data_IF_365019128507
#
_entry.id   IF_365019128507
#
_cell.length_a   1.000
_cell.length_b   1.000
_cell.length_c   1.000
_cell.angle_alpha   90.00
_cell.angle_beta   90.00
_cell.angle_gamma   90.00
#
_symmetry.space_group_name_H-M   'P 1'
#
loop_
_entity.id
_entity.type
_entity.pdbx_description
1 polymer ?
#
# COMPACT_ATOMS: atom_id res chain seq x y z
N UNK A 1 11.97 12.59 -6.82
CA UNK A 1 11.00 12.27 -5.93
C UNK A 1 10.94 12.92 -4.41
N UNK A 2 10.30 13.83 -3.87
CA UNK A 2 9.88 14.44 -2.78
C UNK A 2 9.55 13.36 -1.24
N UNK A 3 9.65 13.86 -0.01
CA UNK A 3 9.57 13.02 0.58
C UNK A 3 8.04 12.46 1.01
N UNK A 4 6.91 13.73 0.28
CA UNK A 4 5.58 12.69 0.68
C UNK A 4 4.86 11.88 -0.60
N UNK A 5 5.52 11.99 -1.51
CA UNK A 5 5.92 11.35 -3.09
C UNK A 5 6.67 9.94 -2.38
N UNK A 6 7.51 9.69 -1.85
CA UNK A 6 8.41 8.46 -1.26
C UNK A 6 7.01 7.88 -0.10
N UNK A 7 6.43 8.89 0.87
CA UNK A 7 5.62 7.92 1.61
C UNK A 7 4.24 7.10 0.86
N UNK A 8 4.16 7.71 -0.30
CA UNK A 8 2.81 7.45 -1.23
C UNK A 8 2.91 5.95 -2.23
N UNK A 9 4.55 6.60 -2.40
CA UNK A 9 5.40 5.07 -3.10
C UNK A 9 5.15 3.58 -2.25
N UNK A 10 5.86 4.26 -1.05
CA UNK A 10 5.83 2.58 0.29
C UNK A 10 4.22 2.38 0.44
N UNK A 11 3.23 3.35 0.41
CA UNK A 11 1.93 2.95 0.82
C UNK A 11 1.55 1.71 -0.47
N UNK A 12 2.04 2.31 -2.04
CA UNK A 12 1.59 1.58 -2.68
C UNK A 12 2.37 -0.37 -2.91
N UNK A 13 3.36 0.05 -2.42
CA UNK A 13 4.32 -1.74 -1.90
C UNK A 13 3.82 -2.10 -0.64
N UNK A 14 3.05 -1.47 0.24
CA UNK A 14 2.66 -2.18 1.47
C UNK A 14 0.78 -2.67 0.62
N UNK A 15 0.30 -1.80 0.25
CA UNK A 15 -1.09 -2.34 -0.96
C UNK A 15 -0.99 -3.47 -1.60
N UNK A 16 0.33 -3.91 -2.23
CA UNK A 16 0.71 -4.71 -3.23
C UNK A 16 1.21 -6.13 -1.90
N UNK A 17 1.73 -5.56 -0.89
CA UNK A 17 2.05 -6.80 -0.24
C UNK A 17 0.73 -7.40 0.47
N UNK A 18 -0.30 -6.43 0.27
CA UNK A 18 -2.39 -6.98 1.01
C UNK A 18 -2.38 -7.73 0.12
N UNK A 19 -2.25 -7.29 -1.31
CA UNK A 19 -3.54 -8.00 -1.92
C UNK A 19 -2.07 -9.11 -2.59
N UNK A 20 -1.37 -9.44 -2.29
CA UNK A 20 -0.28 -10.65 -2.53
C UNK A 20 -0.21 -11.57 -1.01
N UNK A 21 -0.70 -11.26 -0.47
CA UNK A 21 -0.85 -12.21 0.95
C UNK A 21 -1.46 -13.58 0.54
N UNK A 22 -2.50 -13.83 0.00
CA UNK A 22 -2.74 -15.40 -0.17
C UNK A 22 -2.38 -15.67 -1.29
N UNK A 23 -1.62 -14.90 -1.96
CA UNK A 23 -0.93 -16.05 -3.37
C UNK A 23 -0.58 -14.92 -4.62
N UNK A 24 -1.26 -15.82 -5.46
CA UNK A 24 -0.61 -14.45 -6.75
C UNK A 24 -1.79 -14.19 -7.13
N UNK A 25 -1.31 -12.69 -7.25
CA UNK A 25 -2.42 -11.54 -7.81
C UNK A 25 -2.53 -11.73 -9.39
N UNK A 26 -3.86 -12.33 -9.85
CA UNK A 26 -4.41 -12.74 -10.87
C UNK A 26 -4.44 -11.44 -12.19
N UNK A 27 -5.09 -11.30 -13.02
CA UNK A 27 -5.16 -10.07 -14.12
C UNK A 27 -6.30 -9.49 -13.66
N UNK A 28 -6.77 -10.01 -13.47
CA UNK A 28 -8.57 -9.26 -12.92
C UNK A 28 -8.36 -8.48 -11.43
N UNK A 29 -7.48 -9.39 -10.56
CA UNK A 29 -7.23 -8.57 -9.44
C UNK A 29 -6.36 -7.46 -9.33
N UNK A 30 -5.26 -7.66 -10.14
CA UNK A 30 -4.80 -6.19 -10.60
C UNK A 30 -5.52 -4.94 -10.93
N UNK A 31 -6.03 -4.98 -12.54
CA UNK A 31 -7.54 -4.46 -12.51
C UNK A 31 -8.25 -3.55 -11.84
N UNK A 32 -8.82 -4.57 -10.86
CA UNK A 32 -9.42 -3.96 -9.64
C UNK A 32 -8.99 -3.28 -8.40
N UNK A 33 -7.31 -3.67 -8.04
CA UNK A 33 -6.89 -3.32 -7.17
C UNK A 33 -6.64 -1.39 -8.12
N UNK A 34 -5.88 -1.39 -9.12
CA UNK A 34 -5.92 -0.28 -9.54
C UNK A 34 -6.87 0.80 -9.75
N UNK A 35 -8.16 0.30 -9.48
CA UNK A 35 -9.21 1.12 -10.01
C UNK A 35 -9.86 1.40 -8.21
N UNK A 36 -9.43 0.70 -7.72
CA UNK A 36 -9.53 0.70 -6.24
C UNK A 36 -8.56 1.55 -5.75
N UNK A 37 -7.73 1.67 -5.91
CA UNK A 37 -6.99 2.68 -5.15
C UNK A 37 -7.18 4.07 -6.16
N UNK A 38 -7.30 3.92 -7.57
CA UNK A 38 -7.53 5.06 -7.85
C UNK A 38 -8.70 6.12 -7.10
N UNK A 39 -9.81 5.24 -6.54
CA UNK A 39 -11.28 5.58 -6.44
C UNK A 39 -10.75 5.64 -4.96
N UNK A 40 -9.86 5.26 -4.06
CA UNK A 40 -9.44 5.63 -3.03
C UNK A 40 -8.48 7.17 -2.84
N UNK A 41 -8.00 6.75 -3.68
CA UNK A 41 -7.12 8.73 -3.91
C UNK A 41 -7.63 9.87 -4.26
N UNK A 42 -8.40 9.32 -5.26
CA UNK A 42 -9.40 10.00 -6.18
C UNK A 42 -9.91 11.89 -4.89
N UNK A 43 -10.62 11.34 -3.75
CA UNK A 43 -10.98 11.84 -2.92
C UNK A 43 -10.16 12.87 -2.06
N UNK A 44 -8.75 12.49 -1.68
CA UNK A 44 -8.02 13.34 -0.82
C UNK A 44 -7.14 14.49 -1.90
N UNK A 45 -7.28 14.59 -2.90
CA UNK A 45 -6.70 16.03 -3.77
C UNK A 45 -4.97 15.31 -4.12
N UNK A 46 -4.68 14.57 -4.03
CA UNK A 46 -3.02 13.92 -3.77
C UNK A 46 -2.93 14.18 -5.36
N UNK A 47 -2.07 15.03 -5.78
CA UNK A 47 -1.45 15.28 -7.40
C UNK A 47 -0.73 13.59 -7.49
N UNK A 48 -0.52 12.66 -6.99
CA UNK A 48 -0.11 11.75 -7.14
C UNK A 48 -0.93 10.23 -7.36
N UNK A 49 -0.47 9.80 -8.08
CA UNK A 49 -1.30 8.51 -9.13
C UNK A 49 -1.35 7.10 -8.52
N UNK A 50 -1.27 7.05 -6.99
CA UNK A 50 -1.08 6.27 -6.29
C UNK A 50 -0.99 4.40 -6.65
N UNK A 51 -2.20 4.85 -7.66
CA UNK A 51 -2.51 3.56 -8.56
C UNK A 51 -1.59 3.32 -9.85
N UNK A 52 -1.09 4.28 -10.24
CA UNK A 52 0.13 4.12 -11.35
C UNK A 52 1.21 3.84 -10.83
N UNK A 53 1.26 4.20 -9.47
CA UNK A 53 2.45 3.66 -8.64
C UNK A 53 2.49 1.95 -8.26
N UNK A 54 1.19 1.68 -7.82
CA UNK A 54 1.02 0.79 -7.50
C UNK A 54 0.91 -0.83 -8.85
N UNK A 55 0.64 -0.22 -10.43
CA UNK A 55 0.49 -0.47 -11.11
C UNK A 55 2.34 -1.19 -11.41
N UNK A 56 2.97 -0.10 -11.67
CA UNK A 56 4.47 0.08 -11.90
C UNK A 56 5.06 -0.98 -11.03
N UNK A 57 4.90 -1.25 -9.52
CA UNK A 57 5.14 -2.73 -8.82
C UNK A 57 4.71 -3.29 -9.04
N UNK A 58 3.70 -3.92 -9.71
CA UNK A 58 3.04 -4.96 -10.23
C UNK A 58 3.67 -5.05 -11.51
N UNK A 59 3.40 -4.57 -12.23
CA UNK A 59 4.59 -4.79 -13.64
C UNK A 59 6.18 -5.08 -13.69
N UNK A 60 6.57 -4.72 -12.79
CA UNK A 60 8.12 -4.92 -12.30
C UNK A 60 7.88 -5.64 -10.98
N UNK A 61 7.06 -6.90 -10.84
CA UNK A 61 7.37 -7.96 -10.34
C UNK A 61 8.37 -8.56 -10.26
N UNK A 62 9.28 -8.10 -9.81
CA UNK A 62 10.56 -8.63 -10.22
C UNK A 62 10.78 -10.06 -9.63
N UNK A 63 10.14 -10.81 -8.90
CA UNK A 63 10.33 -11.97 -7.97
C UNK A 63 10.52 -11.52 -6.41
N UNK A 64 10.59 -10.72 -6.19
CA UNK A 64 10.84 -10.03 -5.22
C UNK A 64 9.82 -10.67 -3.81
N UNK A 65 10.40 -11.68 -2.81
CA UNK A 65 9.18 -11.47 -1.64
C UNK A 65 8.58 -10.78 -0.87
N UNK A 66 7.36 -10.99 -0.49
CA UNK A 66 6.90 -9.80 0.39
C UNK A 66 7.31 -9.33 1.78
N UNK A 67 8.04 -10.16 2.45
CA UNK A 67 8.43 -9.34 3.30
C UNK A 67 9.71 -8.23 3.45
N UNK A 68 10.24 -8.75 1.63
CA UNK A 68 11.20 -7.61 1.99
C UNK A 68 10.68 -6.83 0.94
N UNK A 69 9.33 -6.94 0.11
CA UNK A 69 8.46 -5.58 -0.12
C UNK A 69 8.11 -4.56 1.23
N UNK A 70 7.57 -5.14 2.17
CA UNK A 70 7.14 -4.64 2.87
C UNK A 70 7.99 -3.84 3.96
N UNK A 71 9.50 -4.81 3.57
CA UNK A 71 10.61 -4.10 5.07
C UNK A 71 11.07 -2.21 4.32
N UNK A 72 11.27 -3.17 2.74
CA UNK A 72 11.54 -1.87 2.09
C UNK A 72 10.32 -0.30 2.03
N UNK A 73 9.27 -0.99 2.16
CA UNK A 73 8.45 0.17 2.61
C UNK A 73 8.32 0.81 3.82
N UNK A 74 8.21 0.19 4.63
CA UNK A 74 8.60 0.82 6.30
C UNK A 74 10.09 1.50 6.34
N UNK A 75 11.04 0.87 5.65
CA UNK A 75 12.11 2.00 5.66
C UNK A 75 12.33 3.54 5.06
N UNK A 76 11.08 3.46 3.70
CA UNK A 76 10.67 4.43 3.01
C UNK A 76 9.97 5.53 4.05
N UNK A 77 9.19 4.68 4.94
CA UNK A 77 8.42 5.35 5.96
C UNK A 77 8.87 6.10 7.37
N UNK A 78 10.25 5.53 7.54
CA UNK A 78 11.04 6.14 8.50
C UNK A 78 12.21 6.98 7.63
N UNK A 79 12.68 6.66 6.98
CA UNK A 79 13.07 7.66 6.48
C UNK A 79 12.79 8.86 6.25
N UNK A 80 11.05 9.09 5.79
CA UNK A 80 10.15 10.22 5.08
C UNK A 80 8.93 10.36 6.67
N UNK A 81 9.51 10.11 7.85
CA UNK A 81 8.79 9.95 8.94
C UNK A 81 8.28 11.33 9.25
N UNK A 82 9.69 12.88 9.13
CA UNK A 82 9.09 13.90 9.10
C UNK A 82 8.00 14.66 8.16
N UNK A 83 7.85 13.47 7.29
CA UNK A 83 6.29 14.16 5.80
C UNK A 83 5.13 13.92 6.78
N UNK A 84 5.05 12.33 7.76
CA UNK A 84 3.87 11.89 7.58
C UNK A 84 3.10 12.76 9.17
N UNK A 85 2.02 12.61 8.45
CA UNK A 85 1.13 13.54 9.36
C UNK A 85 0.18 12.39 10.10
N UNK A 86 -0.61 12.75 11.40
CA UNK A 86 -1.59 11.81 11.79
C UNK A 86 -2.91 11.53 10.97
N UNK A 87 -3.39 12.72 9.82
CA UNK A 87 -3.91 11.85 8.65
C UNK A 87 -3.76 11.11 7.99
N UNK A 88 -2.23 11.30 7.54
CA UNK A 88 -1.84 10.50 6.51
C UNK A 88 -1.97 9.19 6.95
N UNK A 89 -1.37 8.92 8.28
CA UNK A 89 -1.40 7.67 8.69
C UNK A 89 -2.75 6.90 8.92
N UNK A 90 -3.92 7.44 9.23
CA UNK A 90 -5.76 7.09 9.15
C UNK A 90 -5.76 6.74 7.65
N UNK A 91 -5.25 7.69 6.91
CA UNK A 91 -5.71 7.25 5.52
C UNK A 91 -5.01 6.46 5.11
N UNK A 92 -3.65 6.47 5.54
CA UNK A 92 -2.97 4.84 4.86
C UNK A 92 -3.78 3.49 5.10
N UNK A 93 -4.19 3.39 6.54
CA UNK A 93 -4.68 2.24 7.68
C UNK A 93 -6.07 2.85 6.35
N UNK A 94 -6.73 3.28 6.34
CA UNK A 94 -8.25 3.15 5.65
C UNK A 94 -8.18 2.84 4.41
N UNK A 95 -6.90 3.36 3.08
CA UNK A 95 -6.68 2.57 2.42
C UNK A 95 -6.45 0.84 2.35
N UNK A 96 -5.26 0.35 3.20
CA UNK A 96 -4.96 -0.78 2.91
C UNK A 96 -6.83 -1.54 3.22
N UNK A 97 -7.58 -1.30 4.59
CA UNK A 97 -8.92 -2.12 4.35
C UNK A 97 -9.01 -2.00 3.10
N UNK A 98 -9.35 -0.66 2.88
CA UNK A 98 -10.41 -0.58 1.69
C UNK A 98 -9.49 -1.98 0.06
N UNK A 99 -7.90 -1.92 0.34
CA UNK A 99 -7.49 -2.80 -1.15
C UNK A 99 -7.57 -4.46 -0.25
N UNK A 100 -7.92 -5.18 1.05
CA UNK A 100 -7.86 -6.33 1.65
C UNK A 100 -9.94 -6.77 1.40
N UNK A 101 -10.48 -5.73 1.34
CA UNK A 101 -11.81 -5.86 1.19
C UNK A 101 -12.43 -5.84 -0.46
N UNK A 102 -11.39 -5.41 -1.12
CA UNK A 102 -11.74 -5.41 -2.80
C UNK A 102 -11.53 -6.96 -3.24
N UNK A 103 -11.04 -7.69 -2.33
CA UNK A 103 -10.67 -9.57 -3.01
C UNK A 103 -11.66 -10.44 -2.58
N UNK A 104 -13.34 -10.40 -2.26
CA UNK A 104 -13.60 -10.92 -1.24
C UNK A 104 -13.49 -10.50 0.30
N UNK A 105 -13.46 -11.89 1.26
CA UNK A 105 -13.17 -11.89 2.50
C UNK A 105 -11.89 -11.11 3.38
N UNK A 106 -11.63 -10.31 3.94
CA UNK A 106 -10.17 -10.14 4.36
C UNK A 106 -9.81 -11.43 5.23
N UNK A 107 -8.81 -11.83 4.45
CA UNK A 107 -7.92 -13.27 4.83
C UNK A 107 -7.50 -12.59 6.34
N UNK A 108 -6.54 -13.86 6.93
CA UNK A 108 -5.98 -13.66 8.25
C UNK A 108 -4.13 -12.72 7.85
N UNK A 109 -3.86 -13.28 5.83
CA UNK A 109 -2.70 -12.88 5.89
C UNK A 109 -3.11 -11.09 5.54
N UNK A 110 -3.54 -10.84 4.86
CA UNK A 110 -3.86 -9.74 4.36
C UNK A 110 -4.12 -8.44 6.03
N UNK A 111 -5.03 -9.67 7.11
CA UNK A 111 -5.28 -8.36 8.24
C UNK A 111 -3.86 -8.08 9.09
N UNK A 112 -2.92 -9.40 9.23
CA UNK A 112 -1.52 -9.52 9.76
C UNK A 112 -1.09 -8.23 9.14
N UNK A 113 -0.84 -8.12 7.87
CA UNK A 113 -0.25 -6.93 7.29
C UNK A 113 -0.66 -5.72 7.53
N UNK A 114 -1.67 -5.35 7.78
CA UNK A 114 -2.65 -4.42 7.82
C UNK A 114 -1.88 -4.10 9.56
N UNK A 115 -2.57 -4.76 10.58
CA UNK A 115 -2.04 -4.79 12.07
C UNK A 115 -0.72 -4.63 12.34
N UNK A 116 0.01 -5.33 11.41
CA UNK A 116 1.62 -4.88 11.32
C UNK A 116 2.11 -3.49 10.85
N UNK A 117 1.05 -2.83 10.03
CA UNK A 117 1.38 -1.34 8.97
C UNK A 117 1.14 -0.88 10.47
N UNK A 118 -0.08 -0.96 10.77
CA UNK A 118 -0.57 0.38 11.71
C UNK A 118 0.07 -0.08 13.14
N UNK A 119 0.65 -0.92 13.78
CA UNK A 119 1.98 -0.43 14.77
C UNK A 119 3.33 -0.07 13.94
N UNK A 120 3.32 -0.70 13.02
CA UNK A 120 4.69 0.53 12.47
C UNK A 120 5.04 1.77 12.12
N UNK A 121 3.81 2.27 11.88
CA UNK A 121 3.51 3.72 11.25
C UNK A 121 3.11 4.65 12.70
N UNK A 122 2.61 3.53 13.70
CA UNK A 122 2.32 4.61 14.74
C UNK A 122 3.64 4.72 15.79
N UNK A 123 4.26 4.06 15.55
CA UNK A 123 5.73 4.34 16.68
C UNK A 123 6.39 5.42 15.73
N UNK A 124 6.35 5.93 14.74
CA UNK A 124 7.08 7.17 14.02
C UNK A 124 6.30 8.37 14.02
#
# INVERSE_FOLDING_TARGET
>A
MDGTERLYYALGKVCYAVAKADGVINYEERNKLHDIVVNATKHNNYNFNISEIIFHILQKDDGMDLESTYNMAIKEFKTCSNYLTEDMKADFSAVLEKVARAFDSVTFGERNIIERFRMDIDEL
#
